data_IF_406054258472
#
_entry.id   IF_406054258472
#
_cell.length_a   1.000
_cell.length_b   1.000
_cell.length_c   1.000
_cell.angle_alpha   90.00
_cell.angle_beta   90.00
_cell.angle_gamma   90.00
#
_symmetry.space_group_name_H-M   'P 1'
#
loop_
_entity.id
_entity.type
_entity.pdbx_description
1 polymer ?
#
# COMPACT_ATOMS: atom_id res chain seq x y z
N UNK A 1 11.59 -22.56 -16.73
CA UNK A 1 11.11 -22.87 -15.60
C UNK A 1 11.35 -21.97 -14.13
N UNK A 2 10.21 -21.16 -14.40
CA UNK A 2 10.02 -19.56 -13.25
C UNK A 2 10.08 -20.36 -12.08
N UNK A 3 11.31 -20.18 -11.21
CA UNK A 3 11.63 -20.18 -9.90
C UNK A 3 10.49 -19.67 -8.86
N UNK A 4 9.93 -20.36 -7.89
CA UNK A 4 8.73 -20.02 -6.77
C UNK A 4 9.41 -18.49 -6.30
N UNK A 5 10.52 -18.49 -6.44
CA UNK A 5 11.04 -16.99 -6.06
C UNK A 5 10.80 -15.81 -7.21
N UNK A 6 10.55 -15.73 -8.04
CA UNK A 6 9.71 -15.03 -8.97
C UNK A 6 8.39 -15.01 -9.79
N UNK A 7 7.28 -16.34 -8.63
CA UNK A 7 6.36 -15.82 -8.40
C UNK A 7 5.65 -15.29 -7.66
N UNK A 8 6.76 -15.35 -6.42
CA UNK A 8 6.58 -14.92 -5.18
C UNK A 8 6.96 -13.17 -5.06
N UNK A 9 7.54 -12.77 -5.79
CA UNK A 9 8.38 -11.48 -6.12
C UNK A 9 7.16 -10.40 -6.20
N UNK A 10 6.55 -10.94 -7.49
CA UNK A 10 4.85 -10.26 -8.04
C UNK A 10 4.15 -10.84 -7.36
N UNK A 11 3.65 -11.56 -6.70
CA UNK A 11 2.76 -11.78 -5.20
C UNK A 11 2.76 -10.78 -4.28
N UNK A 12 3.98 -10.43 -3.46
CA UNK A 12 4.48 -9.74 -2.30
C UNK A 12 4.46 -8.07 -3.09
N UNK A 13 4.79 -7.80 -4.10
CA UNK A 13 4.75 -6.36 -4.77
C UNK A 13 4.02 -5.36 -4.59
N UNK A 14 2.52 -6.40 -4.72
CA UNK A 14 1.74 -5.18 -4.63
C UNK A 14 0.83 -5.99 -2.90
N UNK A 15 0.63 -5.11 -2.60
CA UNK A 15 -0.45 -4.93 -1.21
C UNK A 15 -1.78 -4.89 -1.44
N UNK A 16 -2.52 -5.79 -1.06
CA UNK A 16 -3.86 -6.35 -1.86
C UNK A 16 -4.61 -5.88 -0.64
N UNK A 17 -6.00 -5.19 -0.52
CA UNK A 17 -6.80 -4.35 0.19
C UNK A 17 -7.33 -5.69 1.50
N UNK A 18 -7.44 -6.83 1.13
CA UNK A 18 -7.30 -7.50 2.05
C UNK A 18 -6.32 -7.87 3.00
N UNK A 19 -5.07 -7.51 2.84
CA UNK A 19 -4.44 -7.41 3.34
C UNK A 19 -4.54 -5.99 4.42
N UNK A 20 -4.56 -4.69 4.33
CA UNK A 20 -4.87 -3.88 4.71
C UNK A 20 -6.01 -3.86 5.21
N UNK A 21 -6.89 -4.12 4.80
CA UNK A 21 -7.90 -4.65 6.13
C UNK A 21 -8.02 -5.13 7.24
N UNK A 22 -7.09 -6.22 6.62
CA UNK A 22 -6.85 -7.08 8.33
C UNK A 22 -5.36 -6.73 9.48
N UNK A 23 -4.71 -5.73 8.39
CA UNK A 23 -3.71 -4.48 9.43
C UNK A 23 -5.00 -3.83 10.05
N UNK A 24 -5.95 -2.81 9.61
CA UNK A 24 -6.48 -2.18 10.31
C UNK A 24 -7.09 -2.62 11.33
N UNK A 25 -7.87 -4.07 11.22
CA UNK A 25 -8.92 -4.57 12.26
C UNK A 25 -8.01 -4.79 13.93
N UNK A 26 -6.69 -4.72 13.73
CA UNK A 26 -5.67 -4.71 15.24
C UNK A 26 -5.23 -2.99 14.95
N UNK A 27 -5.98 -2.26 14.66
CA UNK A 27 -5.30 -1.17 14.74
C UNK A 27 -6.62 0.26 15.10
N UNK A 28 -7.68 0.31 14.51
CA UNK A 28 -8.93 1.08 14.55
C UNK A 28 -9.31 1.42 15.79
N UNK A 29 -8.85 0.57 16.44
CA UNK A 29 -9.02 0.86 18.41
C UNK A 29 -8.19 1.60 18.96
N UNK A 30 -6.97 2.05 18.25
CA UNK A 30 -6.07 2.57 19.14
C UNK A 30 -5.62 3.93 18.85
N UNK A 31 -5.91 4.21 17.58
CA UNK A 31 -5.51 5.33 16.27
C UNK A 31 -6.18 6.47 16.23
N UNK A 32 -6.28 7.56 16.34
CA UNK A 32 -7.26 8.45 16.18
C UNK A 32 -7.21 8.22 14.18
N UNK A 33 -8.96 8.78 13.70
CA UNK A 33 -8.77 8.50 12.14
C UNK A 33 -7.73 8.88 11.59
N UNK A 34 -7.33 10.50 11.48
CA UNK A 34 -7.04 11.00 10.73
C UNK A 34 -5.19 10.62 10.57
N UNK A 35 -4.24 10.27 12.06
CA UNK A 35 -3.21 9.33 12.20
C UNK A 35 -3.40 8.21 11.35
N UNK A 36 -4.29 7.21 11.77
CA UNK A 36 -4.80 5.84 10.95
C UNK A 36 -4.56 6.11 9.32
N UNK A 37 -5.01 6.96 8.82
CA UNK A 37 -5.44 7.47 7.42
C UNK A 37 -3.64 7.68 6.74
N UNK A 38 -3.08 8.58 7.53
CA UNK A 38 -1.56 8.64 7.52
C UNK A 38 -0.52 7.94 7.68
N UNK A 39 -1.16 6.69 8.44
CA UNK A 39 -0.21 6.06 9.31
C UNK A 39 0.08 4.44 7.70
N UNK A 40 -1.45 4.23 7.22
CA UNK A 40 -1.61 3.57 6.55
C UNK A 40 -0.49 4.19 4.47
N UNK A 41 -1.41 5.03 4.63
CA UNK A 41 -0.64 5.96 3.26
C UNK A 41 1.01 6.00 3.26
N UNK A 42 2.00 6.06 4.04
CA UNK A 42 3.04 5.70 4.28
C UNK A 42 3.63 4.42 4.64
N UNK A 43 2.86 4.03 4.96
CA UNK A 43 3.15 2.24 5.04
C UNK A 43 2.99 1.30 4.32
N UNK A 44 2.46 1.70 2.65
CA UNK A 44 2.12 1.26 1.83
C UNK A 44 2.11 2.13 0.12
N UNK A 45 3.12 3.18 0.50
CA UNK A 45 3.31 4.10 -0.49
C UNK A 45 1.63 4.57 -1.28
N UNK A 46 0.44 5.01 -0.63
CA UNK A 46 -0.69 5.37 -1.17
C UNK A 46 -0.95 6.53 -1.32
N UNK A 47 -1.74 7.01 -2.70
CA UNK A 47 -2.00 8.30 -2.60
C UNK A 47 -3.36 8.87 -2.16
N UNK A 48 -4.21 7.60 -1.85
CA UNK A 48 -5.27 7.51 -1.59
C UNK A 48 -5.59 6.36 -1.42
N UNK A 49 -6.80 6.42 0.15
CA UNK A 49 -7.79 5.56 0.60
C UNK A 49 -8.73 6.16 0.74
N UNK A 50 -9.88 4.86 0.38
CA UNK A 50 -11.02 5.37 0.39
C UNK A 50 -11.58 4.43 1.88
N UNK A 51 -12.21 4.69 2.73
CA UNK A 51 -12.78 4.44 3.54
C UNK A 51 -14.45 4.25 3.36
N UNK A 52 -15.03 3.11 4.13
CA UNK A 52 -16.56 2.87 4.21
C UNK A 52 -17.13 4.47 5.58
N UNK A 53 -18.39 4.88 5.18
CA UNK A 53 -18.61 5.73 6.12
C UNK A 53 -18.36 5.77 7.62
N UNK A 54 -18.21 4.63 8.04
CA UNK A 54 -18.15 4.09 9.60
C UNK A 54 -16.24 3.73 9.96
N UNK A 55 -15.66 4.18 8.69
CA UNK A 55 -13.83 4.26 8.66
C UNK A 55 -13.55 2.82 9.67
N UNK A 56 -14.70 1.78 9.80
CA UNK A 56 -13.62 0.00 9.77
C UNK A 56 -13.39 -0.47 8.41
N UNK A 57 -13.25 0.03 7.41
CA UNK A 57 -13.34 -1.16 6.27
C UNK A 57 -12.81 0.19 4.99
N UNK A 58 -11.19 -0.24 4.55
CA UNK A 58 -11.26 0.47 3.24
C UNK A 58 -11.86 -0.46 1.97
N UNK A 59 -12.17 0.44 1.30
CA UNK A 59 -12.98 0.04 0.28
C UNK A 59 -12.07 0.10 -1.12
N UNK A 60 -11.53 1.16 -1.54
CA UNK A 60 -10.38 1.35 -2.31
C UNK A 60 -9.08 2.23 -2.44
N UNK A 61 -7.63 1.25 -2.60
CA UNK A 61 -6.90 2.17 -2.81
C UNK A 61 -6.12 2.76 -3.87
N UNK A 62 -5.75 4.02 -3.88
CA UNK A 62 -4.80 4.62 -5.06
C UNK A 62 -3.10 4.24 -4.84
N UNK A 63 -2.51 3.94 -5.03
CA UNK A 63 -0.87 3.54 -5.03
C UNK A 63 -0.36 4.21 -5.58
N UNK A 64 0.83 5.13 -5.01
CA UNK A 64 1.72 6.24 -6.10
C UNK A 64 2.41 5.25 -7.03
N UNK A 65 2.39 5.61 -7.98
CA UNK A 65 3.78 5.03 -8.89
C UNK A 65 4.28 5.18 -8.66
N UNK A 66 5.68 4.39 -8.30
CA UNK A 66 6.88 4.92 -8.41
C UNK A 66 7.47 5.36 -9.81
N UNK A 67 8.30 6.74 -10.01
CA UNK A 67 8.56 7.65 -10.53
C UNK A 67 9.45 6.69 -11.45
N UNK A 68 9.32 5.85 -12.78
CA UNK A 68 9.91 4.78 -13.92
C UNK A 68 10.79 6.18 -14.15
N UNK A 69 10.77 7.34 -14.06
CA UNK A 69 11.69 8.37 -14.87
C UNK A 69 13.18 8.68 -14.05
N UNK A 70 13.13 8.44 -12.70
CA UNK A 70 14.35 8.69 -12.34
C UNK A 70 15.57 8.05 -12.25
N UNK A 71 15.50 6.86 -12.44
CA UNK A 71 16.51 6.01 -12.48
C UNK A 71 17.04 5.32 -13.82
N UNK A 72 16.59 6.26 -14.74
CA UNK A 72 17.40 5.67 -16.08
C UNK A 72 18.26 7.26 -16.60
N UNK A 73 18.38 8.27 -16.06
CA UNK A 73 18.95 9.33 -16.26
C UNK A 73 20.05 10.00 -15.17
N UNK A 74 20.99 8.79 -14.52
CA UNK A 74 22.07 8.93 -13.71
C UNK A 74 23.00 7.11 -13.85
N UNK A 75 22.87 6.44 -15.52
CA UNK A 75 23.86 5.92 -15.68
C UNK A 75 24.46 6.74 -17.14
N UNK A 76 24.04 7.74 -17.50
CA UNK A 76 25.14 8.09 -18.45
C UNK A 76 25.99 9.54 -18.35
N UNK A 77 26.95 9.42 -17.00
CA UNK A 77 28.13 9.93 -17.42
C UNK A 77 29.18 9.89 -16.86
#
# INVERSE_FOLDING_TARGET
MKTFKKYSEGFYDKVTLTQINNYLKGMSRLIPKKDLIAKLKKKWNLKKIEFNPMFTKILAIEKIEPDTEKHLKNENF
#
